data_IF_121659275186
#
_entry.id   IF_121659275186
#
_cell.length_a   1.000
_cell.length_b   1.000
_cell.length_c   1.000
_cell.angle_alpha   90.00
_cell.angle_beta   90.00
_cell.angle_gamma   90.00
#
_symmetry.space_group_name_H-M   'P 1'
#
loop_
_entity.id
_entity.type
_entity.pdbx_description
1 polymer ?
#
# COMPACT_ATOMS: atom_id res chain seq x y z
N UNK A 1 -23.31 9.45 -0.62
CA UNK A 1 -23.96 8.35 -0.12
C UNK A 1 -22.85 8.09 0.90
N UNK A 2 -23.50 7.74 2.51
CA UNK A 2 -22.69 7.20 3.54
C UNK A 2 -21.78 6.47 3.61
N UNK A 3 -20.62 6.73 4.04
CA UNK A 3 -19.36 5.48 3.87
C UNK A 3 -20.59 4.21 4.58
N UNK A 4 -19.99 2.63 3.86
CA UNK A 4 -20.26 1.32 4.54
C UNK A 4 -18.81 0.69 4.27
N UNK A 5 -18.53 0.23 4.87
CA UNK A 5 -17.39 -1.33 5.53
C UNK A 5 -17.85 -1.98 3.92
N UNK A 6 -17.02 -1.94 2.88
CA UNK A 6 -17.26 -3.29 1.68
C UNK A 6 -16.61 -4.57 2.22
N UNK A 7 -17.19 -5.40 1.79
CA UNK A 7 -16.80 -7.07 1.67
C UNK A 7 -16.14 -7.33 0.69
N UNK A 8 -15.50 -8.05 0.39
CA UNK A 8 -14.35 -8.10 -0.91
C UNK A 8 -14.33 -9.91 -1.19
N UNK A 9 -14.99 -10.30 -2.10
CA UNK A 9 -14.97 -11.62 -2.88
C UNK A 9 -13.64 -12.35 -2.91
N UNK A 10 -12.37 -12.43 -2.13
CA UNK A 10 -11.28 -12.82 -2.27
C UNK A 10 -11.03 -13.67 -1.68
N UNK A 11 -10.37 -15.17 -2.35
CA UNK A 11 -9.78 -16.18 -1.61
C UNK A 11 -7.99 -15.37 -0.52
N UNK A 12 -7.57 -15.39 0.64
CA UNK A 12 -6.72 -15.02 1.22
C UNK A 12 -5.53 -16.50 0.72
N UNK A 13 -4.90 -16.26 -0.11
CA UNK A 13 -3.61 -16.80 -0.24
C UNK A 13 -2.69 -16.16 0.47
N UNK A 14 -1.40 -16.74 1.13
CA UNK A 14 -0.63 -16.68 1.80
C UNK A 14 0.51 -17.21 1.65
N UNK A 15 0.72 -16.85 0.48
CA UNK A 15 2.43 -17.96 0.16
C UNK A 15 2.70 -17.28 -1.07
N UNK A 16 4.21 -17.24 -1.29
CA UNK A 16 5.42 -16.36 -1.52
C UNK A 16 6.13 -17.78 -2.66
N UNK A 17 5.49 -18.04 -3.87
CA UNK A 17 6.51 -18.88 -4.23
C UNK A 17 7.83 -18.06 -5.10
N UNK A 18 8.87 -17.71 -3.93
CA UNK A 18 9.93 -16.90 -4.00
C UNK A 18 10.84 -17.20 -5.28
N UNK A 19 10.46 -18.82 -6.06
CA UNK A 19 11.09 -18.81 -7.22
C UNK A 19 10.74 -17.78 -8.56
N UNK A 20 9.18 -17.47 -8.50
CA UNK A 20 8.02 -16.84 -9.23
C UNK A 20 9.17 -15.24 -9.18
N UNK A 21 8.96 -14.66 -7.61
CA UNK A 21 9.57 -13.10 -7.60
C UNK A 21 10.53 -12.73 -9.06
N UNK A 22 10.01 -11.70 -9.30
CA UNK A 22 10.98 -10.90 -10.40
C UNK A 22 11.75 -9.99 -10.07
N UNK A 23 12.86 -9.32 -9.93
CA UNK A 23 13.70 -8.17 -9.71
C UNK A 23 14.06 -7.05 -10.59
N UNK A 24 13.46 -6.26 -10.85
CA UNK A 24 13.88 -5.27 -12.10
C UNK A 24 15.55 -4.93 -12.05
N UNK A 25 15.66 -4.29 -13.56
CA UNK A 25 17.22 -4.28 -13.42
C UNK A 25 17.43 -2.73 -13.10
N UNK A 26 18.13 -2.38 -12.99
CA UNK A 26 18.67 -0.62 -12.12
C UNK A 26 18.17 -0.05 -13.80
N UNK A 27 18.47 0.17 -14.71
CA UNK A 27 17.99 0.46 -16.21
C UNK A 27 15.86 0.61 -16.01
N UNK A 28 16.12 -0.29 -15.67
CA UNK A 28 14.12 -0.35 -15.88
C UNK A 28 13.43 0.41 -14.89
N UNK A 29 14.55 0.87 -13.80
CA UNK A 29 13.58 1.84 -12.31
C UNK A 29 14.53 3.06 -13.12
N UNK A 30 15.57 3.62 -13.83
CA UNK A 30 15.68 4.87 -14.19
C UNK A 30 14.84 5.03 -15.24
N UNK A 31 14.54 4.00 -15.86
CA UNK A 31 13.85 4.59 -17.38
C UNK A 31 11.94 4.78 -17.17
N UNK A 32 11.88 4.07 -15.54
CA UNK A 32 10.78 4.52 -14.93
C UNK A 32 10.49 5.40 -14.34
N UNK A 33 11.25 5.71 -13.58
CA UNK A 33 11.37 7.33 -13.15
C UNK A 33 11.22 8.51 -14.13
N UNK A 34 12.14 8.61 -14.79
CA UNK A 34 12.19 9.51 -16.06
C UNK A 34 10.54 9.44 -16.41
N UNK A 35 10.37 8.07 -17.20
CA UNK A 35 9.05 8.08 -18.00
C UNK A 35 7.44 8.03 -17.43
N UNK A 36 7.75 8.03 -16.28
CA UNK A 36 6.46 7.66 -15.47
C UNK A 36 5.84 6.15 -15.79
N UNK A 37 6.20 5.71 -16.89
CA UNK A 37 5.50 4.09 -16.79
C UNK A 37 6.19 2.96 -16.02
N UNK A 38 5.24 2.46 -15.29
CA UNK A 38 6.85 1.21 -14.76
C UNK A 38 5.62 0.29 -14.82
N UNK A 39 5.53 -1.25 -15.51
CA UNK A 39 4.68 -2.21 -14.96
C UNK A 39 3.26 -2.20 -15.53
N UNK A 40 3.07 -1.28 -16.53
CA UNK A 40 1.27 -1.33 -16.89
C UNK A 40 0.93 0.14 -15.85
N UNK A 41 1.56 0.37 -14.81
CA UNK A 41 1.67 2.31 -14.13
C UNK A 41 1.82 2.89 -15.08
N UNK A 42 0.96 3.95 -15.57
CA UNK A 42 1.61 4.95 -16.31
C UNK A 42 1.76 6.59 -15.62
N UNK A 43 1.56 6.07 -14.00
CA UNK A 43 1.96 7.56 -13.17
C UNK A 43 2.79 6.91 -12.41
N UNK A 44 3.55 6.30 -12.95
CA UNK A 44 4.64 5.76 -11.65
C UNK A 44 5.65 6.84 -10.75
N UNK A 45 5.46 6.42 -9.43
CA UNK A 45 6.40 7.55 -9.10
C UNK A 45 7.10 6.55 -8.02
N UNK A 46 8.54 7.05 -7.93
CA UNK A 46 9.47 6.27 -7.25
C UNK A 46 9.34 6.09 -5.98
N UNK A 47 8.52 5.38 -4.76
CA UNK A 47 8.63 5.55 -3.36
C UNK A 47 9.17 4.52 -2.79
N UNK A 48 11.06 3.99 -3.34
CA UNK A 48 11.55 3.22 -3.07
C UNK A 48 12.27 3.89 -1.85
N UNK A 49 12.73 3.12 -0.90
CA UNK A 49 13.23 3.41 0.37
C UNK A 49 12.41 4.42 1.40
N UNK A 50 11.40 4.09 1.65
CA UNK A 50 11.04 5.08 2.45
C UNK A 50 10.96 4.38 3.76
N UNK A 51 10.87 4.98 5.06
CA UNK A 51 11.54 4.59 6.38
C UNK A 51 10.43 4.24 7.16
N UNK A 52 10.65 3.57 8.18
CA UNK A 52 9.30 3.22 9.34
C UNK A 52 8.70 4.66 9.60
N UNK A 53 9.74 5.79 9.68
CA UNK A 53 9.33 7.38 10.15
C UNK A 53 8.07 7.84 8.97
N UNK A 54 8.31 7.20 7.79
CA UNK A 54 7.24 7.28 6.84
C UNK A 54 6.28 7.01 7.43
N UNK A 55 6.45 5.52 7.09
CA UNK A 55 4.88 5.07 7.74
C UNK A 55 4.22 5.21 8.85
N UNK A 56 5.17 5.40 10.18
CA UNK A 56 4.28 6.21 11.06
C UNK A 56 3.76 7.47 11.00
N UNK A 57 4.27 8.28 10.14
CA UNK A 57 3.47 9.54 9.93
C UNK A 57 2.53 9.37 8.45
N UNK A 58 2.30 8.44 7.76
CA UNK A 58 1.18 8.32 6.70
C UNK A 58 0.40 7.13 7.53
N UNK A 59 0.21 6.60 8.61
CA UNK A 59 -0.74 5.51 9.42
C UNK A 59 -1.07 6.94 9.90
N UNK A 60 -0.58 7.79 10.57
CA UNK A 60 -1.70 8.77 11.26
C UNK A 60 -2.38 9.39 10.48
N UNK A 61 -1.86 10.41 9.21
CA UNK A 61 -2.82 10.91 8.30
C UNK A 61 -3.58 10.34 7.41
N UNK A 62 -3.88 9.09 7.26
CA UNK A 62 -4.30 8.20 6.61
C UNK A 62 -5.83 7.55 7.32
N UNK A 63 -5.50 7.74 9.07
CA UNK A 63 -6.18 7.29 9.87
C UNK A 63 -7.09 8.47 10.15
N UNK A 64 -6.72 9.69 10.45
CA UNK A 64 -7.79 10.66 10.69
C UNK A 64 -8.38 11.09 9.40
N UNK A 65 -8.38 10.69 7.78
CA UNK A 65 -8.73 11.14 7.38
C UNK A 65 -9.91 10.09 6.68
N UNK A 66 -9.60 8.41 7.07
CA UNK A 66 -10.77 7.57 7.23
C UNK A 66 -11.56 7.60 8.47
N UNK A 67 -11.17 8.47 9.66
CA UNK A 67 -12.40 8.43 10.56
C UNK A 67 -13.02 9.91 9.69
N UNK A 68 -12.61 10.67 9.81
CA UNK A 68 -13.54 11.66 8.55
C UNK A 68 -14.45 11.16 7.69
N UNK A 69 -14.01 10.39 6.66
CA UNK A 69 -15.03 9.45 5.46
C UNK A 69 -15.90 8.93 6.24
N UNK A 70 -15.37 7.56 7.37
CA UNK A 70 -16.61 7.18 8.07
C UNK A 70 -17.79 7.92 8.31
N UNK A 71 -17.15 9.49 9.11
CA UNK A 71 -18.23 10.22 9.77
C UNK A 71 -18.71 10.78 8.83
N UNK A 72 -18.96 11.13 7.55
CA UNK A 72 -19.34 11.95 6.48
C UNK A 72 -20.63 11.45 5.81
N UNK A 73 -21.71 12.00 5.57
CA UNK A 73 -23.12 11.41 5.31
C UNK A 73 -22.73 11.39 3.33
N UNK A 74 -22.09 12.02 3.05
CA UNK A 74 -21.71 11.69 1.67
C UNK A 74 -19.84 11.24 1.21
N UNK A 75 -19.65 10.21 1.26
CA UNK A 75 -18.24 9.49 0.78
C UNK A 75 -17.82 9.99 -0.29
N UNK A 76 -18.50 10.92 -1.25
CA UNK A 76 -17.73 10.94 -2.55
C UNK A 76 -17.51 12.45 -2.78
N UNK A 77 -18.18 13.30 -2.05
CA UNK A 77 -17.99 14.43 -1.74
C UNK A 77 -17.03 14.70 -0.26
N UNK A 78 -16.60 13.99 0.24
CA UNK A 78 -15.64 14.11 1.20
C UNK A 78 -14.54 13.80 1.03
N UNK A 79 -14.65 12.77 -0.39
CA UNK A 79 -13.28 12.38 -1.05
C UNK A 79 -13.00 13.32 -1.75
N UNK A 80 -13.96 14.15 -2.86
CA UNK A 80 -13.96 15.47 -3.68
C UNK A 80 -13.11 16.02 -2.66
N UNK A 81 -13.51 16.52 -1.34
CA UNK A 81 -12.87 17.65 -0.43
C UNK A 81 -11.77 17.15 -0.34
N UNK A 82 -11.07 16.11 -0.04
CA UNK A 82 -9.73 15.68 0.44
C UNK A 82 -8.86 16.08 -1.14
N UNK A 83 -9.62 15.51 -1.88
CA UNK A 83 -8.70 16.01 -3.17
C UNK A 83 -8.51 16.96 -3.63
N UNK A 84 -9.14 18.14 -3.15
CA UNK A 84 -8.67 19.59 -3.01
C UNK A 84 -8.07 19.83 -2.27
N UNK A 85 -8.14 19.46 -0.88
CA UNK A 85 -6.75 19.31 -0.01
C UNK A 85 -5.79 19.00 -0.34
N UNK A 86 -5.38 18.10 -0.81
CA UNK A 86 -4.07 17.58 -1.07
C UNK A 86 -3.36 18.15 -2.48
N UNK A 87 -3.94 18.69 -3.01
CA UNK A 87 -3.56 19.92 -3.92
C UNK A 87 -2.72 20.96 -3.43
N UNK A 88 -3.35 21.46 -2.25
CA UNK A 88 -2.43 22.79 -1.30
C UNK A 88 -1.74 21.80 -0.34
N UNK A 89 -1.22 20.38 -0.08
CA UNK A 89 -0.63 19.76 0.74
C UNK A 89 0.93 20.34 0.73
N UNK A 90 1.46 21.15 2.05
CA UNK A 90 2.63 21.16 2.39
C UNK A 90 4.09 20.46 1.99
N UNK A 91 3.81 19.11 1.98
CA UNK A 91 4.86 18.03 2.21
C UNK A 91 3.75 16.33 1.50
N UNK A 92 4.45 15.43 1.02
CA UNK A 92 4.24 14.43 0.21
C UNK A 92 3.31 13.40 1.43
N UNK A 93 3.98 13.35 2.21
CA UNK A 93 3.23 12.94 3.56
C UNK A 93 2.15 12.90 3.73
N UNK A 94 1.28 14.48 3.36
CA UNK A 94 0.51 14.89 3.96
C UNK A 94 -0.75 14.59 3.07
N UNK A 95 -0.31 14.61 1.31
CA UNK A 95 -1.00 14.38 0.31
C UNK A 95 -0.94 12.90 0.02
N UNK A 96 -0.45 11.97 1.02
CA UNK A 96 -0.33 10.41 0.91
C UNK A 96 0.49 10.25 -0.54
N UNK A 97 1.56 11.08 -1.24
CA UNK A 97 1.85 10.38 -1.78
C UNK A 97 1.24 10.55 -2.87
N UNK A 98 0.25 11.02 -3.05
CA UNK A 98 -0.68 10.92 -4.33
C UNK A 98 -1.49 9.68 -4.28
N UNK A 99 -1.37 8.88 -3.10
CA UNK A 99 -1.90 7.71 -3.43
C UNK A 99 -3.52 7.38 -2.86
N UNK A 100 -4.24 6.46 -2.93
CA UNK A 100 -5.23 6.39 -2.75
C UNK A 100 -5.64 6.08 -1.09
N UNK A 101 -6.19 6.83 -0.39
CA UNK A 101 -6.63 6.39 0.67
C UNK A 101 -7.09 5.11 0.94
N UNK A 102 -6.59 4.24 2.12
CA UNK A 102 -7.14 3.06 2.64
C UNK A 102 -6.06 1.76 2.24
N UNK A 103 -4.68 2.54 1.06
CA UNK A 103 -4.04 1.44 0.22
C UNK A 103 -2.15 2.50 0.52
N UNK A 104 -2.59 3.76 0.88
CA UNK A 104 -1.31 4.39 1.32
C UNK A 104 -0.16 3.71 2.12
N UNK A 105 -0.50 3.84 3.49
CA UNK A 105 0.13 3.19 4.72
C UNK A 105 0.72 1.89 4.16
N UNK A 106 -0.12 1.31 3.28
CA UNK A 106 0.57 -0.31 2.61
C UNK A 106 1.69 -0.20 1.99
N UNK A 107 1.79 0.62 0.92
CA UNK A 107 2.61 1.28 0.10
C UNK A 107 3.84 1.21 0.67
N UNK A 108 3.65 2.47 1.84
CA UNK A 108 4.69 2.90 2.44
C UNK A 108 5.47 1.60 2.94
N UNK A 109 4.12 1.09 3.90
CA UNK A 109 5.13 -0.30 4.56
C UNK A 109 5.78 -1.45 3.85
N UNK A 110 5.23 -2.13 2.41
CA UNK A 110 5.82 -2.53 1.43
C UNK A 110 7.14 -1.81 1.17
N UNK A 111 7.21 -0.52 1.19
CA UNK A 111 8.71 0.15 0.04
C UNK A 111 10.14 -0.12 1.66
N UNK A 112 9.07 0.30 3.04
CA UNK A 112 10.02 0.44 4.21
C UNK A 112 10.74 -1.28 4.48
N UNK A 113 9.95 -2.37 3.67
CA UNK A 113 10.06 -3.77 3.94
C UNK A 113 11.38 -4.19 3.04
N UNK A 114 11.93 -2.70 1.92
CA UNK A 114 12.35 -3.05 1.17
C UNK A 114 12.02 -3.46 0.17
N UNK A 115 10.91 -3.84 -0.48
CA UNK A 115 10.04 -3.77 -1.94
C UNK A 115 10.44 -2.47 -2.69
N UNK A 116 9.68 -2.58 -4.30
CA UNK A 116 9.61 -1.57 -4.87
C UNK A 116 8.31 -1.64 -5.18
N UNK A 117 7.35 -0.82 -4.62
CA UNK A 117 5.61 -0.51 -5.11
C UNK A 117 5.62 0.08 -6.60
N UNK A 118 5.31 -0.81 -7.13
CA UNK A 118 4.26 -0.49 -8.54
C UNK A 118 3.08 0.13 -8.92
N UNK A 119 2.46 -1.08 -8.57
CA UNK A 119 0.55 -0.46 -8.35
C UNK A 119 0.32 -0.56 -6.83
N UNK A 120 -1.24 0.23 -6.76
CA UNK A 120 -1.92 0.07 -6.07
C UNK A 120 -3.49 0.87 -6.07
N UNK A 121 -4.24 0.06 -5.62
CA UNK A 121 -5.30 0.64 -5.46
C UNK A 121 -6.35 -0.02 -4.24
N UNK A 122 -7.19 0.92 -4.00
CA UNK A 122 -8.46 0.80 -2.63
C UNK A 122 -9.66 0.25 -3.26
N UNK A 123 -9.47 -0.13 -4.52
CA UNK A 123 -11.03 -0.81 -5.15
C UNK A 123 -12.43 -0.05 -4.99
N UNK A 124 -12.01 1.78 -4.67
CA UNK A 124 -13.47 2.19 -4.30
C UNK A 124 -13.61 2.57 -3.12
N UNK A 125 -12.89 1.50 -1.88
CA UNK A 125 -13.38 1.37 -0.81
C UNK A 125 -13.89 2.81 0.12
N UNK A 126 -13.43 3.99 -0.50
CA UNK A 126 -13.20 5.67 0.08
C UNK A 126 -14.14 6.49 -1.15
N UNK A 127 -14.57 5.94 -1.96
CA UNK A 127 -15.06 6.85 -3.01
C UNK A 127 -13.93 6.43 -4.38
N UNK A 128 -14.91 7.49 -5.27
CA UNK A 128 -13.80 7.49 -6.58
C UNK A 128 -14.30 6.27 -7.80
N UNK A 129 -13.67 6.23 -8.86
CA UNK A 129 -13.69 5.26 -10.10
C UNK A 129 -12.17 4.43 -9.86
N UNK A 130 -12.54 3.52 -9.60
CA UNK A 130 -11.86 2.07 -9.31
C UNK A 130 -11.54 0.95 -9.87
N UNK A 131 -10.73 0.43 -10.76
CA UNK A 131 -10.76 -0.79 -11.90
C UNK A 131 -10.67 -1.97 -11.20
N UNK A 132 -9.84 -1.98 -9.45
CA UNK A 132 -9.48 -3.24 -9.21
C UNK A 132 -11.07 -4.04 -8.61
N UNK A 133 -11.00 -5.19 -8.87
CA UNK A 133 -11.55 -5.87 -7.67
C UNK A 133 -11.87 -5.49 -6.08
N UNK A 134 -10.72 -5.28 -5.74
CA UNK A 134 -10.24 -5.69 -3.94
C UNK A 134 -9.51 -4.93 -3.99
N UNK A 135 -8.96 -4.06 -3.03
CA UNK A 135 -7.68 -3.02 -2.81
C UNK A 135 -6.72 -3.84 -2.43
N UNK A 136 -5.42 -3.78 -3.23
CA UNK A 136 -4.14 -4.21 -3.41
C UNK A 136 -2.86 -3.33 -3.25
N UNK A 137 -1.67 -4.15 -3.52
CA UNK A 137 -0.28 -2.86 -3.58
C UNK A 137 0.37 -4.15 -4.36
N UNK A 138 1.16 -3.91 -5.21
CA UNK A 138 1.79 -4.78 -6.10
C UNK A 138 3.24 -4.42 -6.01
N UNK A 139 4.49 -5.24 -6.27
CA UNK A 139 5.55 -4.77 -6.17
C UNK A 139 6.76 -5.65 -6.35
N UNK A 140 7.86 -5.22 -6.89
CA UNK A 140 8.71 -6.14 -6.18
C UNK A 140 9.34 -6.28 -5.20
N UNK A 141 9.65 -7.67 -5.01
CA UNK A 141 9.56 -7.98 -3.63
C UNK A 141 11.69 -8.92 -3.59
N UNK A 142 12.43 -8.48 -2.86
CA UNK A 142 13.35 -9.29 -2.88
C UNK A 142 13.95 -10.92 -2.18
N UNK A 143 13.79 -11.63 -2.94
CA UNK A 143 13.96 -13.26 -2.46
C UNK A 143 13.67 -12.94 -1.05
N UNK A 144 15.13 -12.93 -0.82
CA UNK A 144 14.98 -12.92 1.22
C UNK A 144 13.89 -12.45 2.04
N UNK A 145 13.09 -11.76 1.21
CA UNK A 145 12.30 -10.89 2.33
C UNK A 145 10.88 -11.46 1.81
N UNK A 146 10.65 -12.40 1.03
CA UNK A 146 9.77 -13.42 0.95
C UNK A 146 9.02 -13.92 2.71
N UNK A 147 9.89 -14.85 3.35
CA UNK A 147 9.48 -15.54 4.20
C UNK A 147 8.21 -14.16 5.36
N UNK A 148 9.49 -13.15 5.11
CA UNK A 148 8.64 -11.72 6.40
C UNK A 148 7.50 -11.75 5.89
N UNK A 149 7.34 -11.90 4.36
CA UNK A 149 5.71 -10.86 4.36
C UNK A 149 4.80 -11.46 4.28
N UNK A 150 5.06 -12.82 4.13
CA UNK A 150 3.80 -14.07 4.57
C UNK A 150 3.93 -14.57 5.91
N UNK A 151 4.39 -14.01 6.88
CA UNK A 151 4.19 -13.90 8.41
C UNK A 151 3.03 -12.87 8.72
N UNK A 152 3.75 -11.16 7.81
CA UNK A 152 3.22 -10.35 8.41
C UNK A 152 1.41 -10.62 7.43
N UNK A 153 1.42 -11.21 6.43
CA UNK A 153 0.32 -11.41 5.93
C UNK A 153 -0.79 -12.19 6.63
N UNK A 154 -0.19 -13.31 7.23
CA UNK A 154 -0.85 -13.93 8.30
C UNK A 154 -1.61 -13.37 9.17
N UNK A 155 -0.34 -12.42 9.90
CA UNK A 155 -0.93 -11.70 10.88
C UNK A 155 -2.25 -10.71 10.60
N UNK A 156 -1.86 -10.08 9.39
CA UNK A 156 -2.61 -8.93 8.97
C UNK A 156 -4.16 -9.45 8.78
N UNK A 157 -4.05 -11.14 8.63
CA UNK A 157 -5.52 -11.57 7.92
C UNK A 157 -5.55 -10.87 6.23
N UNK A 158 -3.74 -10.87 5.71
CA UNK A 158 -4.38 -10.25 4.17
C UNK A 158 -3.77 -11.28 3.08
N UNK A 159 -3.97 -11.12 2.11
CA UNK A 159 -3.94 -12.05 0.61
C UNK A 159 -2.53 -11.50 0.62
N UNK A 160 -1.46 -12.35 0.39
CA UNK A 160 -0.57 -12.41 -0.49
C UNK A 160 -0.04 -13.74 -1.79
N UNK A 161 0.45 -13.13 -2.86
CA UNK A 161 0.47 -13.87 -4.43
C UNK A 161 1.55 -13.41 -4.64
N UNK A 162 2.61 -14.31 -5.81
CA UNK A 162 3.07 -14.05 -6.99
C UNK A 162 2.08 -14.08 -8.41
N UNK A 163 1.75 -13.48 -9.06
CA UNK A 163 1.38 -13.07 -10.03
C UNK A 163 2.45 -13.76 -11.10
N UNK A 164 1.90 -13.44 -12.40
CA UNK A 164 3.10 -14.18 -13.69
C UNK A 164 3.94 -13.26 -13.82
N UNK A 165 3.26 -12.15 -13.61
CA UNK A 165 4.48 -11.23 -13.99
C UNK A 165 5.61 -11.28 -12.90
N UNK A 166 5.50 -11.60 -11.99
CA UNK A 166 6.47 -11.94 -10.84
C UNK A 166 6.55 -11.00 -9.69
N UNK A 167 5.50 -10.09 -9.75
CA UNK A 167 5.10 -9.29 -8.58
C UNK A 167 4.33 -9.98 -7.82
N UNK A 168 4.52 -9.40 -6.37
CA UNK A 168 4.25 -9.68 -5.16
C UNK A 168 3.16 -8.77 -5.27
N UNK A 169 1.72 -9.20 -4.87
CA UNK A 169 0.43 -8.64 -4.70
C UNK A 169 0.13 -8.57 -3.39
N UNK A 170 -0.31 -7.93 -2.46
CA UNK A 170 -0.54 -7.90 -1.04
C UNK A 170 -2.46 -7.52 -1.43
N UNK A 171 -3.09 -7.85 -0.64
CA UNK A 171 -4.47 -7.38 -0.72
C UNK A 171 -5.31 -7.94 0.42
N UNK A 172 -6.28 -7.01 0.08
CA UNK A 172 -7.57 -7.10 1.46
C UNK A 172 -8.77 -7.86 1.21
N UNK A 173 -9.42 -8.22 2.13
CA UNK A 173 -11.38 -8.56 1.72
C UNK A 173 -11.53 -7.48 2.65
N UNK A 174 -11.44 -5.85 2.75
CA UNK A 174 -12.18 -5.33 3.18
C UNK A 174 -12.15 -4.16 3.25
N UNK A 175 -11.95 -2.89 3.58
CA UNK A 175 -11.16 -1.44 2.90
C UNK A 175 -10.40 -0.99 3.90
N UNK A 176 -10.21 -2.00 5.77
CA UNK A 176 -9.22 -1.45 6.37
C UNK A 176 -7.92 -2.81 6.52
N UNK A 177 -8.00 -3.25 5.61
CA UNK A 177 -7.38 -4.56 5.86
C UNK A 177 -5.76 -4.54 5.18
N UNK A 178 -5.90 -3.51 4.35
CA UNK A 178 -3.99 -2.95 4.14
C UNK A 178 -3.68 -2.14 5.43
N UNK A 179 -4.02 -1.21 5.73
CA UNK A 179 -3.73 -1.00 6.77
C UNK A 179 -3.50 -0.94 8.04
N UNK A 180 -4.15 -2.10 8.21
CA UNK A 180 -3.93 -2.89 9.41
C UNK A 180 -2.26 -3.58 8.96
N UNK A 181 -2.36 -4.42 7.64
CA UNK A 181 -1.14 -4.68 7.71
C UNK A 181 0.19 -4.06 7.78
N UNK A 182 -0.23 -2.39 7.29
CA UNK A 182 1.18 -1.57 7.55
C UNK A 182 1.09 -1.65 8.99
N UNK A 183 0.30 -1.04 10.13
CA UNK A 183 0.59 -1.33 11.02
C UNK A 183 1.35 -2.71 12.01
N UNK A 184 0.81 -3.57 11.28
CA UNK A 184 1.90 -4.90 11.99
C UNK A 184 2.89 -4.58 11.56
N UNK A 185 3.33 -4.35 10.25
CA UNK A 185 4.49 -3.95 9.47
C UNK A 185 5.31 -3.00 10.73
N UNK A 186 4.63 -1.70 10.97
CA UNK A 186 5.33 -0.88 11.77
C UNK A 186 5.85 -1.01 12.74
N UNK A 187 5.02 -2.09 13.95
CA UNK A 187 5.10 -2.46 14.92
C UNK A 187 6.44 -3.98 14.90
N UNK A 188 6.33 -4.24 13.79
CA UNK A 188 7.77 -5.85 13.44
C UNK A 188 8.82 -5.08 13.77
N UNK A 189 8.93 -3.92 12.43
CA UNK A 189 10.43 -3.14 12.59
C UNK A 189 10.75 -2.14 14.08
N UNK A 190 9.51 -1.82 14.56
CA UNK A 190 10.01 -1.12 15.76
C UNK A 190 10.52 -2.12 16.77
N UNK A 191 10.39 -3.31 16.89
CA UNK A 191 10.81 -5.04 17.30
C UNK A 191 12.27 -5.06 17.51
N UNK A 192 12.57 -5.42 15.93
CA UNK A 192 13.90 -4.99 15.47
C UNK A 192 14.73 -3.61 16.17
N UNK A 193 14.06 -2.68 15.98
CA UNK A 193 15.21 -1.83 16.25
C UNK A 193 15.48 -2.09 17.88
N UNK A 194 14.33 -2.77 19.07
CA UNK A 194 15.02 -2.00 20.11
C UNK A 194 15.50 -3.42 20.44
N UNK A 195 15.77 -4.86 19.34
CA UNK A 195 16.70 -6.05 19.66
C UNK A 195 17.88 -5.69 18.96
N UNK A 196 18.12 -4.54 18.40
CA UNK A 196 19.92 -4.37 17.58
C UNK A 196 20.15 -3.12 18.61
N UNK A 197 19.37 -2.42 19.73
CA UNK A 197 20.26 -1.26 20.46
C UNK A 197 19.93 -2.03 21.96
N UNK A 198 20.18 -3.51 22.51
CA UNK A 198 20.91 -4.18 23.54
C UNK A 198 21.60 -5.00 23.23
#
# INVERSE_FOLDING_TARGET
MKWRANAYEADLLQVIDVRRLAWPTKTEIEDADESGYFVGNCAYQDLVGLSAQHLSTVLKIERAIVERFMAADDINAAAEAFDDERLEADSPEDELFGLDVGVASAVVAVSALGGIPVASCNAGGFGGLHQAQQPYVAAFLPVDHGPKFERLAVAAAVGVVVGDDGLVRVYGRSDLDLMRFAELALAAMKDVEVQASV
#
